data_IF_369566310154
#
_entry.id   IF_369566310154
#
_cell.length_a   1.000
_cell.length_b   1.000
_cell.length_c   1.000
_cell.angle_alpha   90.00
_cell.angle_beta   90.00
_cell.angle_gamma   90.00
#
_symmetry.space_group_name_H-M   'P 1'
#
loop_
_entity.id
_entity.type
_entity.pdbx_description
1 polymer ?
#
# COMPACT_ATOMS: atom_id res chain seq x y z
N UNK A 1 32.15 -50.93 -41.54
CA UNK A 1 30.89 -49.81 -41.45
C UNK A 1 29.45 -49.65 -42.42
N UNK A 2 28.51 -49.36 -42.30
CA UNK A 2 27.80 -49.14 -43.43
C UNK A 2 27.67 -47.84 -43.46
N UNK A 3 27.00 -47.02 -44.59
CA UNK A 3 26.82 -45.79 -44.63
C UNK A 3 25.95 -45.33 -43.66
N UNK A 4 24.94 -46.07 -43.46
CA UNK A 4 23.59 -45.85 -42.62
C UNK A 4 24.34 -45.77 -41.04
N UNK A 5 25.04 -46.59 -40.79
CA UNK A 5 25.93 -46.53 -39.35
C UNK A 5 26.31 -45.39 -39.09
N UNK A 6 27.07 -45.02 -39.90
CA UNK A 6 28.01 -43.94 -39.91
C UNK A 6 27.14 -42.58 -39.93
N UNK A 7 25.97 -42.63 -40.44
CA UNK A 7 25.29 -41.33 -40.55
C UNK A 7 24.60 -41.34 -39.23
N UNK A 8 23.96 -42.31 -38.58
CA UNK A 8 23.07 -42.66 -37.20
C UNK A 8 24.64 -41.99 -35.97
N UNK A 9 25.64 -42.46 -36.27
CA UNK A 9 26.63 -42.08 -34.82
C UNK A 9 26.67 -40.23 -34.87
N UNK A 10 26.68 -39.85 -36.43
CA UNK A 10 26.90 -38.34 -36.37
C UNK A 10 25.72 -38.12 -36.04
N UNK A 11 24.70 -38.08 -36.33
CA UNK A 11 23.38 -37.47 -35.68
C UNK A 11 22.89 -37.96 -34.49
N UNK A 12 23.54 -39.04 -34.08
CA UNK A 12 23.47 -39.47 -32.27
C UNK A 12 24.53 -38.32 -31.59
N UNK A 13 25.27 -37.96 -31.97
CA UNK A 13 26.60 -36.82 -31.65
C UNK A 13 26.28 -35.69 -31.39
N UNK A 14 25.78 -35.61 -32.65
CA UNK A 14 25.47 -33.41 -33.08
C UNK A 14 24.04 -33.21 -32.75
N UNK A 15 23.11 -33.66 -32.08
CA UNK A 15 22.07 -33.28 -31.65
C UNK A 15 21.61 -32.87 -30.45
N UNK A 16 22.70 -33.72 -29.41
CA UNK A 16 22.35 -32.61 -28.04
C UNK A 16 23.48 -32.36 -27.66
N UNK A 17 24.54 -31.67 -29.05
CA UNK A 17 25.06 -30.18 -29.11
C UNK A 17 24.48 -29.25 -29.71
N UNK A 18 23.69 -29.66 -30.86
CA UNK A 18 22.47 -28.50 -31.28
C UNK A 18 21.33 -28.18 -30.25
N UNK A 19 21.04 -29.27 -29.46
CA UNK A 19 20.36 -28.86 -27.91
C UNK A 19 20.34 -27.74 -27.35
N UNK A 20 22.32 -27.54 -27.03
CA UNK A 20 22.56 -27.03 -26.05
C UNK A 20 22.56 -25.77 -26.70
N UNK A 21 23.42 -25.57 -27.94
CA UNK A 21 23.04 -24.37 -28.52
C UNK A 21 21.43 -23.49 -28.40
N UNK A 22 20.46 -24.62 -28.98
CA UNK A 22 19.03 -24.08 -29.30
C UNK A 22 18.60 -23.30 -27.67
N UNK A 23 18.82 -24.04 -26.49
CA UNK A 23 18.51 -24.04 -25.47
C UNK A 23 19.11 -22.88 -24.78
N UNK A 24 20.38 -22.58 -25.24
CA UNK A 24 21.01 -21.67 -25.00
C UNK A 24 20.39 -20.33 -25.77
N UNK A 25 20.23 -20.36 -26.95
CA UNK A 25 19.81 -19.42 -27.96
C UNK A 25 18.13 -18.96 -26.97
N UNK A 26 17.69 -19.40 -26.77
CA UNK A 26 15.89 -19.50 -26.54
C UNK A 26 15.93 -18.77 -24.84
N UNK A 27 16.73 -19.50 -24.35
CA UNK A 27 16.89 -18.73 -22.50
C UNK A 27 17.35 -17.15 -22.94
N UNK A 28 18.57 -16.85 -23.87
CA UNK A 28 18.88 -15.70 -23.88
C UNK A 28 17.87 -14.97 -24.22
N UNK A 29 17.39 -15.75 -25.60
CA UNK A 29 15.86 -14.42 -25.68
C UNK A 29 14.87 -14.36 -24.88
N UNK A 30 14.12 -15.00 -24.91
CA UNK A 30 13.50 -14.91 -23.53
C UNK A 30 14.05 -14.11 -22.14
N UNK A 31 15.16 -13.77 -21.97
CA UNK A 31 15.56 -13.14 -21.09
C UNK A 31 15.63 -11.70 -21.26
N UNK A 32 16.21 -11.53 -22.39
CA UNK A 32 15.86 -10.17 -23.38
C UNK A 32 14.05 -9.73 -22.93
N UNK A 33 13.22 -10.76 -23.74
CA UNK A 33 12.11 -10.14 -23.66
C UNK A 33 11.49 -9.81 -22.39
N UNK A 34 11.89 -10.54 -21.26
CA UNK A 34 11.47 -10.41 -20.43
C UNK A 34 12.38 -9.26 -19.35
N UNK A 35 13.44 -8.69 -20.02
CA UNK A 35 14.28 -7.68 -19.24
C UNK A 35 13.08 -6.43 -20.22
N UNK A 36 13.64 -6.38 -21.34
CA UNK A 36 12.32 -5.29 -21.88
C UNK A 36 10.78 -5.24 -21.39
N UNK A 37 10.24 -6.35 -21.38
CA UNK A 37 8.89 -6.37 -20.72
C UNK A 37 8.84 -5.75 -19.50
N UNK A 38 9.90 -5.83 -18.25
CA UNK A 38 10.09 -5.62 -16.86
C UNK A 38 10.17 -4.10 -17.04
N UNK A 39 10.68 -3.16 -17.90
CA UNK A 39 10.88 -2.01 -17.82
C UNK A 39 9.66 -1.11 -18.15
N UNK A 40 8.46 -2.26 -18.42
CA UNK A 40 7.38 -1.24 -18.70
C UNK A 40 6.35 -1.31 -17.88
N UNK A 41 6.28 -2.20 -17.12
CA UNK A 41 5.12 -2.50 -15.77
C UNK A 41 5.40 -2.75 -14.70
N UNK A 42 5.89 -1.79 -13.82
CA UNK A 42 5.81 -1.63 -12.47
C UNK A 42 5.19 -1.03 -11.85
N UNK A 43 3.80 -0.72 -11.30
CA UNK A 43 3.08 0.37 -10.89
C UNK A 43 3.88 0.62 -9.69
N UNK A 44 4.04 1.99 -9.32
CA UNK A 44 4.82 2.57 -8.25
C UNK A 44 3.55 3.30 -7.53
N UNK A 45 2.71 3.25 -6.59
CA UNK A 45 2.10 4.21 -5.56
C UNK A 45 2.81 5.80 -5.19
N UNK A 46 2.06 6.46 -5.69
CA UNK A 46 2.68 7.88 -5.30
C UNK A 46 1.95 8.43 -4.27
N UNK A 47 2.35 8.98 -3.24
CA UNK A 47 1.83 9.38 -2.26
C UNK A 47 1.53 10.76 -2.49
N UNK A 48 0.52 11.59 -2.36
CA UNK A 48 0.08 13.14 -2.45
C UNK A 48 0.15 13.62 -1.31
N UNK A 49 0.90 14.43 -1.02
CA UNK A 49 0.58 15.63 0.41
C UNK A 49 -0.16 16.62 0.12
N UNK A 50 -1.76 16.26 0.02
CA UNK A 50 -2.62 17.13 0.04
C UNK A 50 -2.07 18.40 1.48
N UNK A 51 -1.28 19.30 1.43
CA UNK A 51 -1.37 20.61 1.79
C UNK A 51 -1.88 21.82 0.86
N UNK A 52 -2.11 22.21 1.41
CA UNK A 52 -3.10 23.65 1.00
C UNK A 52 -2.35 24.54 -0.07
N UNK A 53 -0.90 24.79 0.50
CA UNK A 53 0.04 25.40 -0.52
C UNK A 53 0.58 24.88 -1.99
N UNK A 54 0.57 23.30 -1.60
CA UNK A 54 0.67 22.81 -2.83
C UNK A 54 -0.53 22.81 -3.99
N UNK A 55 -1.79 23.27 -3.52
CA UNK A 55 -2.99 23.43 -4.51
C UNK A 55 -2.68 25.21 -4.76
N UNK A 56 -2.16 25.96 -4.15
CA UNK A 56 -1.91 27.21 -4.60
C UNK A 56 -1.07 27.66 -5.27
N UNK A 57 0.06 26.54 -5.46
CA UNK A 57 1.28 26.99 -6.19
C UNK A 57 1.33 26.36 -7.52
N UNK A 58 1.31 27.56 -9.20
CA UNK A 58 1.07 26.98 -10.20
C UNK A 58 2.44 26.68 -10.81
N UNK A 59 2.98 26.07 -9.84
CA UNK A 59 4.19 25.04 -10.34
C UNK A 59 3.55 23.95 -11.48
N UNK A 60 4.14 23.37 -12.34
CA UNK A 60 3.45 22.84 -13.62
C UNK A 60 3.42 21.55 -12.64
N UNK A 61 2.50 20.57 -11.95
CA UNK A 61 2.70 19.59 -12.02
C UNK A 61 3.54 18.61 -12.82
N UNK A 62 4.72 18.11 -12.59
CA UNK A 62 5.54 17.15 -12.88
C UNK A 62 5.06 16.16 -13.47
N UNK A 63 5.03 16.01 -15.52
CA UNK A 63 4.49 14.87 -15.88
C UNK A 63 4.26 13.85 -15.10
N UNK A 64 3.20 13.28 -15.07
CA UNK A 64 2.71 11.55 -14.40
C UNK A 64 3.70 10.71 -14.93
N UNK A 65 4.32 10.93 -15.80
CA UNK A 65 5.22 9.82 -16.75
C UNK A 65 6.12 10.08 -16.74
N UNK A 66 6.69 11.14 -16.47
CA UNK A 66 8.29 10.91 -16.02
C UNK A 66 8.61 10.15 -14.78
N UNK A 67 9.63 9.15 -15.19
CA UNK A 67 10.16 8.30 -13.91
C UNK A 67 11.70 8.71 -13.41
N UNK A 68 11.01 9.15 -11.87
CA UNK A 68 11.93 9.46 -11.51
C UNK A 68 12.87 8.09 -10.83
N UNK A 69 13.79 8.24 -10.89
CA UNK A 69 15.09 7.06 -10.78
C UNK A 69 14.94 6.68 -9.35
N UNK A 70 15.32 4.97 -9.03
CA UNK A 70 15.23 4.99 -7.13
C UNK A 70 16.14 5.43 -6.74
N UNK A 71 15.77 5.91 -5.66
CA UNK A 71 16.74 6.46 -4.25
C UNK A 71 17.72 4.97 -4.55
N UNK A 72 18.91 5.33 -4.42
CA UNK A 72 20.32 4.50 -4.03
C UNK A 72 20.22 4.04 -2.75
N UNK A 73 19.97 2.81 -2.46
CA UNK A 73 20.18 2.63 -1.15
C UNK A 73 21.15 1.38 -0.91
N UNK A 74 21.92 1.34 -0.01
CA UNK A 74 23.15 0.52 0.93
C UNK A 74 22.45 -0.79 1.17
N UNK A 75 22.98 -2.10 -0.07
CA UNK A 75 22.63 -3.13 0.48
C UNK A 75 22.86 -3.77 1.71
N UNK A 76 22.86 -4.53 2.32
CA UNK A 76 23.25 -5.06 3.43
C UNK A 76 23.44 -6.71 3.34
N UNK A 77 24.22 -7.08 4.08
CA UNK A 77 24.55 -8.62 3.83
C UNK A 77 24.11 -8.90 4.95
N UNK A 78 22.89 -10.08 5.32
CA UNK A 78 22.36 -10.33 6.73
C UNK A 78 23.07 -11.83 6.90
N UNK A 79 23.02 -12.66 5.45
CA UNK A 79 24.00 -14.27 5.41
C UNK A 79 25.47 -14.02 4.52
N UNK A 80 26.13 -14.74 4.95
CA UNK A 80 27.36 -14.99 4.05
C UNK A 80 27.04 -15.95 3.47
N UNK A 81 27.23 -16.09 2.05
CA UNK A 81 27.25 -16.88 1.03
C UNK A 81 26.17 -16.93 0.61
N UNK A 82 24.58 -16.55 0.78
CA UNK A 82 23.44 -16.21 -0.03
C UNK A 82 23.10 -15.27 -0.30
N UNK A 83 23.29 -15.18 -1.90
CA UNK A 83 22.92 -13.37 -2.61
C UNK A 83 21.37 -13.66 -2.39
N UNK A 84 20.37 -14.41 -2.90
CA UNK A 84 19.48 -14.65 -3.05
C UNK A 84 18.44 -14.48 -1.87
N UNK A 85 18.67 -14.87 -0.78
CA UNK A 85 18.15 -14.65 0.54
C UNK A 85 18.84 -13.25 1.13
N UNK A 86 19.92 -12.86 0.71
CA UNK A 86 20.33 -11.40 0.95
C UNK A 86 19.60 -10.51 -0.06
N UNK A 87 19.16 -10.33 -1.09
CA UNK A 87 18.85 -9.64 -1.92
C UNK A 87 16.98 -9.67 -1.88
N UNK A 88 15.83 -10.84 -1.35
CA UNK A 88 15.10 -10.73 -0.79
C UNK A 88 14.59 -10.32 0.69
N UNK A 89 15.72 -10.12 1.34
CA UNK A 89 15.27 -9.29 2.98
C UNK A 89 16.03 -8.00 2.49
N UNK A 90 16.53 -7.17 1.61
CA UNK A 90 16.80 -6.42 1.48
C UNK A 90 15.40 -5.47 1.01
N UNK A 91 15.38 -6.25 -0.15
CA UNK A 91 13.73 -6.20 -0.49
C UNK A 91 12.26 -5.94 0.32
N UNK A 92 12.46 -6.85 1.42
CA UNK A 92 11.16 -6.61 2.21
C UNK A 92 11.82 -5.49 3.52
N UNK A 93 13.41 -5.53 3.93
CA UNK A 93 13.53 -4.31 4.53
C UNK A 93 13.16 -2.89 3.76
N UNK A 94 13.03 -2.67 2.46
CA UNK A 94 12.37 -2.06 1.60
C UNK A 94 10.89 -1.65 1.89
N UNK A 95 10.04 -2.66 2.07
CA UNK A 95 8.97 -2.25 1.83
C UNK A 95 8.32 -1.84 3.53
N UNK A 96 9.15 -2.33 4.58
CA UNK A 96 8.74 -1.56 6.26
C UNK A 96 8.91 0.01 6.01
N UNK A 97 9.67 0.73 5.24
CA UNK A 97 10.20 1.67 5.12
C UNK A 97 8.82 2.98 4.48
N UNK A 98 8.31 1.97 3.89
CA UNK A 98 6.98 2.71 2.76
C UNK A 98 5.74 2.90 3.76
N UNK A 99 5.32 1.57 3.97
CA UNK A 99 4.29 1.74 5.02
C UNK A 99 4.24 2.07 6.77
N UNK A 100 5.24 2.55 7.01
CA UNK A 100 5.75 3.42 8.14
C UNK A 100 5.65 5.15 7.86
N UNK A 101 5.79 5.49 6.80
CA UNK A 101 5.53 6.76 6.24
C UNK A 101 4.61 7.32 5.34
N UNK A 102 3.33 6.25 4.81
CA UNK A 102 2.25 6.65 4.15
C UNK A 102 1.92 7.80 3.67
N UNK A 103 3.00 9.06 3.35
CA UNK A 103 3.00 10.07 2.98
C UNK A 103 2.71 11.17 4.16
N UNK A 104 2.71 10.93 5.48
CA UNK A 104 2.21 11.90 6.35
C UNK A 104 3.47 11.80 7.59
N UNK A 105 4.76 10.74 7.87
CA UNK A 105 5.26 10.68 8.63
C UNK A 105 5.53 9.60 9.32
N UNK A 106 6.28 8.96 10.11
CA UNK A 106 6.62 7.66 10.53
C UNK A 106 6.06 7.75 11.87
N UNK A 107 4.80 6.54 11.64
CA UNK A 107 3.90 5.87 12.48
C UNK A 107 4.54 5.52 14.00
N UNK A 108 5.04 6.42 14.67
CA UNK A 108 6.08 5.67 15.92
C UNK A 108 5.13 5.38 17.35
N UNK A 109 5.53 4.52 17.88
CA UNK A 109 4.67 4.07 19.41
C UNK A 109 4.20 5.39 20.20
N UNK A 110 4.78 6.19 20.11
CA UNK A 110 4.35 7.12 20.97
C UNK A 110 3.20 8.10 19.77
N UNK A 111 3.18 7.94 18.60
CA UNK A 111 1.92 8.37 18.08
C UNK A 111 0.18 7.13 18.21
N UNK A 112 0.78 6.24 18.51
CA UNK A 112 -0.30 5.20 19.10
C UNK A 112 -0.76 5.43 20.48
N UNK A 113 0.00 5.99 21.53
CA UNK A 113 -0.30 6.23 22.62
C UNK A 113 -1.06 7.32 22.51
N UNK A 114 -1.51 8.42 21.69
CA UNK A 114 -2.37 9.70 21.62
C UNK A 114 -3.07 8.78 20.61
N UNK A 115 -2.99 8.43 20.22
CA UNK A 115 -4.90 7.59 19.34
C UNK A 115 -5.40 6.76 20.21
N UNK A 116 -4.95 6.22 21.66
CA UNK A 116 -5.76 5.43 22.26
C UNK A 116 -5.69 6.30 23.74
N UNK A 117 -5.38 7.46 23.59
CA UNK A 117 -5.33 8.55 25.05
C UNK A 117 -6.89 9.31 24.75
N UNK A 118 -6.79 9.57 23.24
CA UNK A 118 -7.87 10.39 22.51
C UNK A 118 -8.89 9.13 22.63
N UNK A 119 -9.66 9.16 23.91
CA UNK A 119 -11.30 9.03 23.21
C UNK A 119 -11.58 9.50 22.38
N UNK A 120 -12.36 9.03 21.29
CA UNK A 120 -12.83 9.52 20.31
C UNK A 120 -13.78 10.75 20.51
N UNK A 121 -14.52 10.72 21.78
CA UNK A 121 -15.02 11.87 22.02
C UNK A 121 -14.70 12.59 22.48
N UNK A 122 -13.10 12.64 23.18
CA UNK A 122 -12.35 14.45 23.14
C UNK A 122 -11.60 14.65 22.37
N UNK A 123 -12.09 14.59 21.16
CA UNK A 123 -11.62 15.33 19.90
C UNK A 123 -12.74 16.26 19.57
N UNK A 124 -14.00 16.03 19.74
CA UNK A 124 -15.27 16.99 20.05
C UNK A 124 -14.98 17.67 20.91
N UNK A 125 -14.54 17.97 21.58
CA UNK A 125 -14.10 18.64 22.87
C UNK A 125 -14.10 18.20 24.23
N UNK A 126 -14.04 18.93 25.31
CA UNK A 126 -14.90 18.74 26.92
C UNK A 126 -16.33 18.40 26.71
N UNK A 127 -17.28 19.03 26.20
CA UNK A 127 -18.38 18.97 25.97
C UNK A 127 -18.90 18.11 25.36
N UNK A 128 -20.12 17.69 25.89
CA UNK A 128 -21.27 16.70 25.08
C UNK A 128 -21.43 17.07 23.48
N UNK A 129 -20.81 16.20 22.83
CA UNK A 129 -20.69 16.23 21.45
C UNK A 129 -22.09 16.48 20.89
N UNK A 130 -22.86 18.08 20.14
CA UNK A 130 -23.84 18.26 19.62
C UNK A 130 -23.99 17.00 18.43
N UNK A 131 -24.90 17.82 17.93
CA UNK A 131 -25.47 16.93 16.40
C UNK A 131 -24.61 17.52 15.45
N UNK A 132 -24.65 18.83 15.15
CA UNK A 132 -23.64 19.64 14.15
C UNK A 132 -22.71 19.50 14.46
N UNK A 133 -21.75 18.82 15.01
CA UNK A 133 -20.27 18.53 15.23
C UNK A 133 -20.09 17.04 14.44
N UNK A 134 -20.88 16.61 14.98
CA UNK A 134 -21.20 15.05 14.20
C UNK A 134 -21.52 14.70 12.89
N UNK A 135 -22.02 15.47 12.12
CA UNK A 135 -22.80 15.63 11.06
C UNK A 135 -22.20 16.38 10.33
N UNK A 136 -21.51 16.04 8.54
CA UNK A 136 -20.92 16.50 7.47
C UNK A 136 -21.59 17.96 7.11
N UNK A 137 -21.48 18.96 6.68
CA UNK A 137 -21.83 20.31 6.62
C UNK A 137 -22.82 19.71 5.28
N UNK A 138 -22.50 19.18 4.46
CA UNK A 138 -23.15 18.81 3.35
C UNK A 138 -24.53 18.05 3.66
N UNK A 139 -25.65 18.86 3.93
CA UNK A 139 -27.09 18.63 4.70
C UNK A 139 -27.84 18.84 3.14
N UNK A 140 -27.40 20.09 2.18
CA UNK A 140 -28.61 20.27 1.20
C UNK A 140 -29.91 20.62 1.71
N UNK A 141 -29.87 20.95 2.75
CA UNK A 141 -31.12 21.59 3.45
C UNK A 141 -31.53 20.59 4.37
N UNK A 142 -31.74 19.56 4.36
CA UNK A 142 -32.14 18.16 5.13
C UNK A 142 -31.89 17.86 6.79
N UNK A 143 -32.88 18.32 7.15
CA UNK A 143 -33.19 17.75 8.87
C UNK A 143 -33.18 16.96 9.13
N UNK A 144 -32.69 16.59 10.29
CA UNK A 144 -32.41 15.36 10.55
C UNK A 144 -33.47 15.21 12.06
N UNK A 145 -34.48 13.88 11.69
CA UNK A 145 -35.16 13.96 12.73
C UNK A 145 -34.20 13.30 14.14
N UNK A 146 -35.18 13.49 14.89
CA UNK A 146 -34.37 13.78 16.14
C UNK A 146 -34.36 12.47 17.08
N UNK A 147 -34.75 11.14 16.94
CA UNK A 147 -34.36 10.35 17.29
C UNK A 147 -33.02 9.78 16.40
N UNK A 148 -32.32 10.51 15.18
CA UNK A 148 -31.54 10.04 14.77
C UNK A 148 -30.24 10.50 15.47
N UNK A 149 -30.69 12.15 15.79
CA UNK A 149 -30.12 13.39 16.57
C UNK A 149 -29.51 12.88 17.80
N UNK A 150 -30.11 12.12 18.32
CA UNK A 150 -30.28 11.52 19.74
C UNK A 150 -28.99 10.13 19.99
N UNK A 151 -29.59 9.46 18.74
CA UNK A 151 -28.65 8.34 18.95
C UNK A 151 -27.40 8.35 18.06
N UNK A 152 -26.91 9.72 17.52
CA UNK A 152 -25.90 9.79 17.11
C UNK A 152 -25.17 10.37 18.64
N UNK A 153 -25.91 11.17 18.63
CA UNK A 153 -24.58 12.02 20.32
C UNK A 153 -25.10 11.31 21.24
N UNK A 154 -25.38 10.13 21.37
CA UNK A 154 -25.67 8.76 22.28
C UNK A 154 -26.51 9.80 23.64
N UNK A 155 -27.40 10.21 23.55
CA UNK A 155 -28.41 11.79 24.52
C UNK A 155 -29.64 10.90 24.72
N UNK A 156 -29.36 9.51 25.51
CA UNK A 156 -30.51 8.65 26.00
C UNK A 156 -31.47 9.54 26.98
N UNK A 157 -31.01 10.89 27.34
CA UNK A 157 -31.22 11.71 28.52
C UNK A 157 -32.89 11.66 28.72
N UNK A 158 -34.00 11.78 27.39
CA UNK A 158 -35.41 11.67 27.54
C UNK A 158 -35.67 10.39 27.99
N UNK A 159 -35.31 9.45 27.20
CA UNK A 159 -35.44 7.63 27.76
C UNK A 159 -35.32 7.90 29.66
N UNK A 160 -34.31 8.21 29.99
CA UNK A 160 -33.75 8.20 30.68
C UNK A 160 -35.01 8.75 32.46
N UNK A 161 -35.10 9.77 31.62
CA UNK A 161 -36.08 10.88 32.18
C UNK A 161 -37.27 10.57 32.21
N UNK A 162 -37.80 9.62 31.11
CA UNK A 162 -39.50 9.55 30.82
C UNK A 162 -40.06 8.57 32.20
N UNK A 163 -41.15 8.92 32.64
CA UNK A 163 -41.50 7.96 33.61
C UNK A 163 -41.61 6.88 33.32
N UNK A 164 -42.02 6.10 32.17
CA UNK A 164 -42.35 5.11 31.68
C UNK A 164 -40.86 3.93 32.17
N UNK A 165 -39.65 4.90 32.27
CA UNK A 165 -38.44 4.12 32.50
C UNK A 165 -38.22 4.10 34.09
N UNK A 166 -38.21 5.60 34.62
CA UNK A 166 -38.49 6.22 36.19
C UNK A 166 -39.04 5.02 36.94
N UNK A 167 -40.34 4.53 36.69
CA UNK A 167 -41.59 3.47 36.82
C UNK A 167 -40.62 2.18 37.37
N UNK A 168 -40.08 1.85 35.86
CA UNK A 168 -39.34 0.51 35.84
C UNK A 168 -38.37 0.07 36.71
N UNK A 169 -37.67 1.55 37.25
CA UNK A 169 -36.59 0.86 37.86
C UNK A 169 -36.64 1.48 39.26
N UNK A 170 -38.36 1.55 39.66
CA UNK A 170 -38.45 1.14 41.67
C UNK A 170 -39.30 -0.07 41.51
#
# INVERSE_FOLDING_TARGET
MKKSELIQAIKEALIPEIEKIVKKRVNLAAAQIIKENRKTTKPKVVNHDTSLASLMSEESQPNPYEVQGKKSYTKKTFIKGNSLLNDMLNETAEQQQEYKSMGGGDYTSDMAKNFRAANPMSAFGETKPTVDNMIPDDRRGRQIPSAVANALTKDYSALVKSDAFQKRMK
#
